data_IF_737711258666
#
_entry.id   IF_737711258666
#
_cell.length_a   1.000
_cell.length_b   1.000
_cell.length_c   1.000
_cell.angle_alpha   90.00
_cell.angle_beta   90.00
_cell.angle_gamma   90.00
#
_symmetry.space_group_name_H-M   'P 1'
#
loop_
_entity.id
_entity.type
_entity.pdbx_description
1 polymer ?
#
# COMPACT_ATOMS: atom_id res chain seq x y z
N UNK A 1 5.84 -0.16 -11.84
CA UNK A 1 5.56 0.44 -12.11
C UNK A 1 5.83 0.76 -13.76
N UNK A 2 7.23 1.11 -13.61
CA UNK A 2 8.21 1.36 -14.57
C UNK A 2 7.68 0.37 -16.21
N UNK A 3 7.67 -0.82 -16.02
CA UNK A 3 7.23 -2.02 -16.84
C UNK A 3 5.72 -1.74 -17.35
N UNK A 4 5.05 -1.41 -16.21
CA UNK A 4 3.82 -1.00 -16.81
C UNK A 4 3.39 0.03 -17.52
N UNK A 5 4.15 1.12 -17.43
CA UNK A 5 4.65 2.69 -18.36
C UNK A 5 5.18 2.17 -19.28
N UNK A 6 6.52 1.07 -19.57
CA UNK A 6 6.76 0.75 -21.07
C UNK A 6 6.05 -0.07 -21.79
N UNK A 7 5.24 -0.98 -21.36
CA UNK A 7 4.67 -1.84 -22.09
C UNK A 7 2.96 -0.99 -22.94
N UNK A 8 2.83 -0.11 -21.76
CA UNK A 8 1.86 0.64 -22.36
C UNK A 8 2.13 1.86 -23.14
N UNK A 9 3.67 2.83 -23.49
CA UNK A 9 3.99 3.36 -24.45
C UNK A 9 4.21 2.35 -25.18
N UNK A 10 4.71 1.08 -25.92
CA UNK A 10 5.20 0.31 -26.53
C UNK A 10 3.85 -0.31 -27.28
N UNK A 11 2.33 -0.24 -26.71
CA UNK A 11 1.43 -0.68 -27.12
C UNK A 11 0.76 0.56 -28.07
N UNK A 12 1.00 1.67 -28.18
CA UNK A 12 0.69 2.89 -28.74
C UNK A 12 -0.70 3.44 -28.28
N UNK A 13 -1.38 2.70 -27.25
CA UNK A 13 -2.53 3.05 -26.23
C UNK A 13 -2.46 4.01 -26.31
N UNK A 14 -3.53 5.43 -26.61
CA UNK A 14 -3.97 6.63 -26.30
C UNK A 14 -5.27 6.61 -24.88
N UNK A 15 -5.41 5.42 -24.39
CA UNK A 15 -6.19 5.36 -23.34
C UNK A 15 -5.64 5.18 -21.72
N UNK A 16 -6.22 6.55 -20.98
CA UNK A 16 -5.13 6.48 -19.59
C UNK A 16 -5.25 5.27 -19.07
N UNK A 17 -3.89 4.69 -18.39
CA UNK A 17 -4.16 3.75 -16.96
C UNK A 17 -5.04 3.94 -16.18
N UNK A 18 -5.59 2.99 -15.48
CA UNK A 18 -6.75 3.21 -14.65
C UNK A 18 -6.13 2.72 -13.35
N UNK A 19 -6.14 2.94 -12.17
CA UNK A 19 -5.68 2.71 -11.17
C UNK A 19 -6.86 2.46 -9.88
N UNK A 20 -6.83 1.47 -8.89
CA UNK A 20 -8.05 0.97 -8.56
C UNK A 20 -7.26 1.59 -7.02
N UNK A 21 -8.16 2.28 -6.81
CA UNK A 21 -7.73 2.69 -5.39
C UNK A 21 -8.21 2.27 -4.08
N UNK A 22 -7.33 2.19 -3.48
CA UNK A 22 -7.17 0.94 -2.39
C UNK A 22 -8.11 -0.16 -2.78
N UNK A 23 -7.88 -0.99 -3.81
CA UNK A 23 -8.56 -1.70 -4.79
C UNK A 23 -10.10 -1.23 -4.98
N UNK A 24 -10.91 -2.23 -5.14
CA UNK A 24 -12.18 -2.08 -5.24
C UNK A 24 -13.24 -2.28 -3.76
N UNK A 25 -13.74 -1.25 -3.97
CA UNK A 25 -14.76 -1.25 -2.23
C UNK A 25 -15.76 -1.72 -2.71
N UNK A 26 -16.37 -2.10 -3.11
CA UNK A 26 -17.52 -2.68 -3.83
C UNK A 26 -18.09 -3.20 -3.05
N UNK A 27 -17.34 -4.96 -2.28
CA UNK A 27 -18.17 -5.71 -1.83
C UNK A 27 -16.92 -6.06 -0.60
N UNK A 28 -15.83 -5.51 -0.22
CA UNK A 28 -14.52 -5.74 0.19
C UNK A 28 -14.32 -4.52 0.85
N UNK A 29 -13.64 -4.43 2.20
CA UNK A 29 -13.03 -3.77 3.39
C UNK A 29 -11.76 -3.62 2.09
N UNK A 30 -11.86 -1.80 1.67
CA UNK A 30 -10.23 -0.77 1.36
C UNK A 30 -9.19 -1.59 1.85
N UNK A 31 -8.11 -1.46 0.90
CA UNK A 31 -7.22 -2.28 1.40
C UNK A 31 -6.53 -3.56 1.55
N UNK A 32 -7.82 -4.36 1.40
CA UNK A 32 -7.59 -5.72 1.70
C UNK A 32 -7.45 -6.67 0.43
N UNK A 33 -6.43 -8.10 0.32
CA UNK A 33 -6.35 -8.68 -0.48
C UNK A 33 -7.71 -8.55 -1.60
N UNK A 34 -8.61 -9.16 -0.73
CA UNK A 34 -10.05 -9.20 -1.78
C UNK A 34 -10.56 -7.95 -2.52
N UNK A 35 -10.64 -6.69 -2.05
CA UNK A 35 -10.57 -5.35 -2.58
C UNK A 35 -9.37 -5.23 -3.88
N UNK A 36 -7.86 -5.76 -3.67
CA UNK A 36 -6.94 -5.94 -4.27
C UNK A 36 -7.42 -7.23 -5.69
N UNK A 37 -8.04 -7.98 -5.44
CA UNK A 37 -7.54 -8.71 -6.34
C UNK A 37 -8.85 -8.47 -7.34
N UNK A 38 -10.10 -8.62 -6.47
CA UNK A 38 -11.13 -7.47 -7.11
C UNK A 38 -10.95 -6.07 -8.38
N UNK A 39 -10.64 -5.40 -7.58
CA UNK A 39 -9.41 -4.17 -8.62
C UNK A 39 -9.29 -4.60 -9.84
N UNK A 40 -8.24 -5.83 -10.02
CA UNK A 40 -7.47 -6.21 -11.18
C UNK A 40 -8.58 -7.07 -11.87
N UNK A 41 -9.58 -7.58 -11.39
CA UNK A 41 -10.95 -8.32 -12.46
C UNK A 41 -11.61 -7.17 -12.95
N UNK A 42 -11.85 -6.37 -12.48
CA UNK A 42 -12.43 -5.31 -12.88
C UNK A 42 -11.32 -4.66 -13.85
N UNK A 43 -10.35 -4.73 -13.85
CA UNK A 43 -9.41 -3.98 -15.34
C UNK A 43 -8.87 -3.20 -14.58
N UNK A 44 -8.58 -2.94 -13.36
CA UNK A 44 -7.51 -1.69 -13.09
C UNK A 44 -5.92 -2.64 -13.65
N UNK A 45 -5.39 -1.57 -14.29
CA UNK A 45 -4.37 -1.27 -14.70
C UNK A 45 -2.84 -1.90 -13.46
N UNK A 46 -3.05 -0.86 -12.68
CA UNK A 46 -2.69 -1.06 -11.32
C UNK A 46 -3.26 -0.44 -10.15
N UNK A 47 -2.82 -1.33 -8.92
CA UNK A 47 -3.30 -0.94 -7.74
C UNK A 47 -2.90 -0.07 -7.04
N UNK A 48 -3.58 1.45 -6.23
CA UNK A 48 -3.14 1.82 -5.24
C UNK A 48 -3.16 1.82 -3.85
N UNK A 49 -2.53 1.64 -2.62
CA UNK A 49 -2.05 1.14 -1.41
C UNK A 49 -1.84 2.10 -0.36
N UNK A 50 -2.21 1.87 0.55
CA UNK A 50 -1.73 2.86 1.84
C UNK A 50 -0.76 2.22 2.90
N UNK A 51 0.31 2.45 2.71
CA UNK A 51 1.31 1.92 3.86
C UNK A 51 1.55 2.68 5.08
N UNK A 52 1.34 1.94 6.24
CA UNK A 52 1.58 2.77 7.29
C UNK A 52 2.75 1.68 8.41
N UNK A 53 3.29 2.26 9.53
CA UNK A 53 4.06 1.65 10.17
C UNK A 53 3.43 1.35 11.93
N UNK A 54 3.34 -0.11 12.06
CA UNK A 54 2.74 -0.12 13.33
C UNK A 54 3.98 0.08 14.81
N UNK A 55 3.46 -0.16 15.84
CA UNK A 55 4.06 0.28 16.80
C UNK A 55 5.45 -0.63 17.18
N UNK A 56 5.00 -1.80 16.30
CA UNK A 56 6.57 -3.03 16.23
C UNK A 56 7.20 -3.23 15.13
N UNK A 57 7.05 -1.76 14.42
CA UNK A 57 7.49 -1.83 12.47
C UNK A 57 7.35 -2.55 12.11
N UNK A 58 6.05 -3.00 12.04
CA UNK A 58 5.78 -3.93 10.87
C UNK A 58 4.98 -2.67 9.93
N UNK A 59 5.45 -2.94 8.37
CA UNK A 59 4.72 -2.55 7.77
C UNK A 59 3.11 -2.74 7.46
N UNK A 60 1.94 -2.14 7.24
CA UNK A 60 0.98 -2.33 7.34
C UNK A 60 -0.04 -1.73 6.55
N UNK A 61 -0.91 -2.06 5.52
CA UNK A 61 -1.87 -1.63 4.92
C UNK A 61 -3.38 -1.31 5.32
N UNK A 62 -3.47 0.08 5.44
CA UNK A 62 -4.42 0.67 6.00
C UNK A 62 -4.38 2.29 5.79
N UNK A 63 -5.46 3.35 5.58
CA UNK A 63 -5.66 4.33 5.33
C UNK A 63 -5.74 5.33 6.16
N UNK A 64 -6.47 5.36 7.07
CA UNK A 64 -6.96 5.86 8.14
C UNK A 64 -5.68 6.50 8.73
N UNK A 65 -5.09 7.65 9.99
CA UNK A 65 -4.05 7.64 10.89
C UNK A 65 -4.62 7.53 11.87
N UNK A 66 -5.69 7.77 12.21
CA UNK A 66 -6.34 7.39 13.44
C UNK A 66 -7.35 6.43 13.21
N UNK A 67 -7.16 5.32 14.28
CA UNK A 67 -7.69 3.59 13.88
C UNK A 67 -9.59 3.68 14.63
N UNK A 68 -9.64 4.79 15.09
CA UNK A 68 -11.22 4.83 15.85
C UNK A 68 -12.29 3.91 15.24
N UNK A 69 -12.68 4.83 14.13
CA UNK A 69 -13.42 4.37 13.54
C UNK A 69 -13.82 2.96 12.88
N UNK A 70 -12.66 2.34 12.09
CA UNK A 70 -12.53 1.43 11.82
C UNK A 70 -12.15 0.42 12.27
N UNK A 71 -11.46 0.38 13.33
CA UNK A 71 -10.99 -0.82 14.21
C UNK A 71 -11.70 -1.21 15.49
N UNK A 72 -12.48 0.37 16.25
CA UNK A 72 -12.79 0.44 17.92
C UNK A 72 -11.72 0.38 18.61
N UNK A 73 -10.56 0.19 17.75
CA UNK A 73 -9.15 0.77 18.81
C UNK A 73 -8.98 2.24 18.82
N UNK A 74 -8.43 2.86 20.10
CA UNK A 74 -8.18 4.59 19.95
C UNK A 74 -6.86 4.55 20.08
N UNK A 75 -6.33 6.01 19.29
CA UNK A 75 -5.13 6.70 19.01
C UNK A 75 -4.69 6.69 17.31
N UNK A 76 -3.68 5.65 16.94
CA UNK A 76 -2.71 6.23 15.49
C UNK A 76 -2.32 4.75 15.55
N UNK A 77 -1.85 4.00 14.12
CA UNK A 77 -1.65 3.05 13.79
C UNK A 77 -0.47 2.52 14.50
N UNK A 78 0.84 3.56 14.89
CA UNK A 78 1.27 3.32 15.13
C UNK A 78 1.35 3.15 17.00
N UNK A 79 0.11 3.53 17.59
CA UNK A 79 0.40 3.11 18.92
C UNK A 79 0.06 1.51 19.18
N UNK A 80 -0.36 0.80 17.95
CA UNK A 80 -0.41 -0.25 18.17
C UNK A 80 0.29 -1.77 17.44
N UNK A 81 0.03 -2.45 17.75
CA UNK A 81 0.84 -4.02 16.90
C UNK A 81 0.22 -4.24 15.56
N UNK A 82 1.02 -5.01 14.71
CA UNK A 82 0.51 -5.60 13.50
C UNK A 82 -0.67 -6.12 14.00
N UNK A 83 -0.50 -7.51 15.32
CA UNK A 83 -1.35 -8.64 15.42
C UNK A 83 -3.04 -7.63 15.84
N UNK A 84 -2.42 -6.97 17.04
CA UNK A 84 -3.82 -5.55 17.57
C UNK A 84 -4.42 -5.17 16.26
N UNK A 85 -3.63 -4.71 15.50
CA UNK A 85 -4.50 -4.16 14.11
C UNK A 85 -5.45 -5.15 13.09
N UNK A 86 -4.06 -6.41 13.16
CA UNK A 86 -5.47 -7.83 12.19
C UNK A 86 -6.58 -7.90 13.06
N UNK A 87 -6.45 -8.51 14.09
CA UNK A 87 -7.51 -8.79 15.00
C UNK A 87 -8.69 -7.79 14.88
N UNK A 88 -8.30 -6.04 14.64
CA UNK A 88 -9.50 -5.61 14.83
C UNK A 88 -10.14 -5.24 13.50
N UNK A 89 -8.83 -5.17 12.57
CA UNK A 89 -9.89 -4.54 11.03
C UNK A 89 -9.70 -5.79 9.80
N UNK A 90 -8.42 -7.10 10.27
CA UNK A 90 -8.04 -7.53 9.19
C UNK A 90 -6.94 -6.84 8.08
N UNK A 91 -6.77 -5.80 8.50
CA UNK A 91 -5.56 -5.55 7.38
C UNK A 91 -4.53 -6.27 7.03
N UNK A 92 -4.11 -6.31 5.94
CA UNK A 92 -2.73 -7.14 5.43
C UNK A 92 -1.29 -6.25 5.37
N UNK A 93 -0.07 -6.95 6.21
CA UNK A 93 0.82 -6.26 6.03
C UNK A 93 1.67 -6.05 4.52
N UNK A 94 2.88 -5.50 4.65
CA UNK A 94 3.09 -5.02 3.04
C UNK A 94 3.31 -6.20 2.35
N UNK A 95 4.62 -7.40 3.19
CA UNK A 95 4.84 -8.56 2.77
C UNK A 95 3.41 -9.32 2.37
N UNK A 96 2.49 -9.61 2.89
CA UNK A 96 1.63 -10.26 2.05
C UNK A 96 0.77 -9.77 0.78
N UNK A 97 0.86 -8.10 0.90
CA UNK A 97 0.14 -7.80 -0.25
C UNK A 97 1.83 -7.45 -1.25
N UNK A 98 2.57 -7.84 -1.02
CA UNK A 98 4.08 -7.74 -1.72
C UNK A 98 3.79 -9.46 -2.37
N UNK A 99 3.75 -10.62 -1.56
CA UNK A 99 3.83 -11.83 -2.32
C UNK A 99 2.36 -12.16 -3.08
N UNK A 100 1.16 -11.56 -2.87
CA UNK A 100 0.14 -11.78 -3.76
C UNK A 100 0.45 -11.19 -4.60
N UNK A 101 0.89 -10.15 -4.79
CA UNK A 101 1.10 -9.25 -6.15
C UNK A 101 2.23 -9.58 -7.08
N UNK A 102 3.06 -10.57 -6.54
CA UNK A 102 4.50 -11.35 -7.09
C UNK A 102 3.29 -12.56 -8.11
N UNK A 103 2.17 -12.92 -7.37
CA UNK A 103 2.02 -14.10 -7.66
C UNK A 103 0.96 -13.29 -8.56
N UNK A 104 0.14 -12.76 -9.11
CA UNK A 104 -0.70 -11.95 -9.82
C UNK A 104 -0.01 -11.13 -10.46
N UNK A 105 0.89 -10.82 -10.81
CA UNK A 105 1.57 -10.05 -11.72
C UNK A 105 1.06 -8.81 -11.41
N UNK A 106 0.41 -8.15 -10.26
CA UNK A 106 0.19 -6.57 -10.38
C UNK A 106 0.70 -5.71 -10.48
N UNK A 107 0.66 -4.67 -10.89
CA UNK A 107 1.86 -3.45 -10.38
C UNK A 107 1.12 -2.57 -9.16
N UNK A 108 1.90 -2.24 -8.38
CA UNK A 108 1.39 -1.13 -7.23
C UNK A 108 1.84 0.57 -7.21
N UNK A 109 1.19 1.26 -6.36
CA UNK A 109 1.23 2.82 -6.38
C UNK A 109 1.35 2.63 -4.75
N UNK A 110 2.61 2.69 -4.20
CA UNK A 110 2.34 2.58 -2.68
C UNK A 110 2.37 4.06 -1.72
N UNK A 111 0.89 4.86 -1.22
CA UNK A 111 1.57 5.86 -0.52
C UNK A 111 1.69 5.40 0.58
N UNK A 112 2.74 5.96 1.16
CA UNK A 112 3.43 6.35 2.49
C UNK A 112 2.31 7.34 3.12
N UNK A 113 2.15 7.03 4.05
CA UNK A 113 0.70 8.11 4.44
C UNK A 113 1.32 8.53 5.48
N UNK A 114 1.21 9.81 5.16
CA UNK A 114 1.59 10.95 6.28
C UNK A 114 0.73 11.75 6.69
N UNK A 115 0.98 12.49 8.21
CA UNK A 115 0.34 13.61 8.91
C UNK A 115 1.40 14.42 9.36
N UNK A 116 1.51 14.92 9.17
CA UNK A 116 3.34 15.68 9.37
C UNK A 116 3.56 15.94 10.71
N UNK A 117 2.87 16.44 11.66
CA UNK A 117 2.96 16.55 13.02
C UNK A 117 2.60 14.91 14.24
N UNK A 118 1.51 13.70 13.50
CA UNK A 118 1.78 12.65 13.86
C UNK A 118 2.52 11.53 13.83
N UNK A 119 2.91 11.58 12.31
CA UNK A 119 3.30 9.85 11.68
C UNK A 119 4.78 10.36 11.20
N UNK A 120 5.31 11.45 10.89
CA UNK A 120 6.15 12.03 9.85
C UNK A 120 7.76 10.89 10.52
N UNK A 121 7.79 10.80 11.62
CA UNK A 121 9.12 9.94 12.16
C UNK A 121 8.95 8.87 11.59
N UNK A 122 7.42 7.91 11.58
CA UNK A 122 7.62 6.46 11.38
C UNK A 122 7.76 6.67 9.74
N UNK A 123 7.30 7.80 8.99
CA UNK A 123 7.67 7.28 7.76
C UNK A 123 9.36 7.74 7.05
N UNK A 124 9.96 7.91 7.82
CA UNK A 124 11.70 8.23 7.70
C UNK A 124 11.59 6.73 7.90
N UNK A 125 11.54 6.37 9.10
CA UNK A 125 11.07 4.65 9.25
C UNK A 125 11.03 3.49 8.00
N UNK A 126 9.69 3.76 7.40
CA UNK A 126 9.25 3.19 6.82
C UNK A 126 9.87 2.94 5.40
N UNK A 127 10.58 4.01 4.85
CA UNK A 127 11.20 3.81 3.80
C UNK A 127 11.75 2.84 3.54
N UNK A 128 12.93 2.90 4.54
CA UNK A 128 13.91 1.75 4.18
C UNK A 128 13.36 0.13 4.40
N UNK A 129 12.69 0.09 5.44
CA UNK A 129 12.12 -1.34 5.09
C UNK A 129 10.99 -1.56 3.77
N UNK A 130 10.33 -0.28 3.74
CA UNK A 130 9.23 -0.82 2.29
C UNK A 130 10.70 -1.19 0.94
N UNK A 131 11.81 -0.60 0.98
CA UNK A 131 12.53 -0.98 0.16
C UNK A 131 13.04 -1.93 0.32
N UNK A 132 13.47 -2.87 1.35
CA UNK A 132 13.48 -4.15 1.75
C UNK A 132 12.86 -5.49 1.12
N UNK A 133 11.27 -4.41 2.07
CA UNK A 133 10.44 -5.92 1.25
C UNK A 133 10.41 -5.74 -0.49
N UNK A 134 10.45 -4.97 -1.07
CA UNK A 134 10.25 -4.70 -2.20
C UNK A 134 11.65 -5.01 -2.62
N UNK A 135 12.29 -5.45 -2.16
CA UNK A 135 13.61 -6.17 -2.98
C UNK A 135 13.53 -7.70 -2.63
N UNK A 136 13.25 -8.02 -1.49
CA UNK A 136 13.27 -9.28 -1.00
C UNK A 136 11.95 -10.23 -2.02
N UNK A 137 11.00 -9.46 -2.66
CA UNK A 137 9.86 -9.54 -3.67
C UNK A 137 10.33 -9.75 -4.92
N UNK A 138 11.63 -9.20 -5.44
CA UNK A 138 11.97 -8.60 -6.12
C UNK A 138 10.77 -7.71 -7.50
N UNK A 139 10.51 -6.70 -6.89
CA UNK A 139 8.94 -5.53 -7.36
C UNK A 139 9.03 -4.26 -7.97
N UNK A 140 11.15 -4.20 -7.68
CA UNK A 140 11.28 -2.98 -8.30
C UNK A 140 10.23 -2.09 -9.80
N UNK A 141 10.45 -3.31 -10.62
CA UNK A 141 9.79 -2.96 -11.81
C UNK A 141 8.13 -2.84 -11.79
N UNK A 142 7.27 -2.80 -10.53
CA UNK A 142 6.18 -3.19 -10.28
C UNK A 142 5.59 -2.28 -9.73
N UNK A 143 6.70 -1.46 -8.99
CA UNK A 143 5.99 -0.71 -7.53
C UNK A 143 6.76 0.55 -8.16
N UNK A 144 6.11 1.35 -7.51
CA UNK A 144 5.96 3.15 -7.44
C UNK A 144 5.60 3.37 -5.93
N UNK A 145 6.38 4.33 -5.32
CA UNK A 145 6.06 4.71 -3.81
C UNK A 145 5.73 6.47 -3.98
N UNK A 146 4.99 6.58 -3.29
CA UNK A 146 4.99 7.92 -3.43
C UNK A 146 3.96 8.74 -2.07
N UNK A 147 4.49 9.61 -1.27
CA UNK A 147 3.98 10.30 -0.26
C UNK A 147 3.37 11.94 -0.27
N UNK A 148 2.56 12.81 0.36
CA UNK A 148 2.50 14.57 0.72
C UNK A 148 3.85 14.58 1.42
N UNK A 149 4.31 14.15 2.15
CA UNK A 149 5.32 14.29 2.66
C UNK A 149 6.66 13.63 1.89
N UNK A 150 7.56 14.80 1.14
CA UNK A 150 8.60 14.45 0.34
C UNK A 150 10.29 14.17 1.43
N UNK A 151 9.93 14.64 2.42
CA UNK A 151 11.06 13.94 3.50
C UNK A 151 11.17 12.57 3.60
N UNK A 152 10.24 11.66 3.27
CA UNK A 152 9.71 9.95 3.56
C UNK A 152 10.39 9.37 2.17
N UNK A 153 10.55 10.35 1.31
CA UNK A 153 11.10 9.58 -0.83
C UNK A 153 12.88 9.72 -0.47
N UNK A 154 13.45 10.80 0.58
CA UNK A 154 14.40 10.61 0.30
C UNK A 154 15.33 9.44 1.35
N UNK A 155 16.42 8.90 0.25
CA UNK A 155 17.34 7.85 0.38
C UNK A 155 18.43 8.66 0.62
#
# INVERSE_FOLDING_TARGET
MRELLEKHRASGSTTPLIGGHRGCQCQWNENSIEAMAEGIRRGADYLEIDVQLTKDNVPIIFHDIEVTDKTGLYGYVHDHTCREMKEAYGCPTLMEAMEWGKQNKAYFALELKSCGCINAEDNLRLMPILDDVVRQYDMYSQVEAFSVDWRALKK
#
